data_IF_067356512938
#
_entry.id   IF_067356512938
#
_cell.length_a   1.000
_cell.length_b   1.000
_cell.length_c   1.000
_cell.angle_alpha   90.00
_cell.angle_beta   90.00
_cell.angle_gamma   90.00
#
_symmetry.space_group_name_H-M   'P 1'
#
loop_
_entity.id
_entity.type
_entity.pdbx_description
1 polymer ?
#
# COMPACT_ATOMS: atom_id res chain seq x y z
N UNK A 1 19.98 -21.64 2.14
CA UNK A 1 18.91 -20.64 2.41
C UNK A 1 19.34 -19.70 2.77
N UNK A 2 20.60 -18.91 3.18
CA UNK A 2 20.96 -18.02 2.82
C UNK A 2 21.15 -17.30 1.36
N UNK A 3 21.88 -18.22 0.52
CA UNK A 3 22.11 -17.63 -1.04
C UNK A 3 20.83 -17.38 -1.50
N UNK A 4 19.94 -18.67 -1.82
CA UNK A 4 18.61 -18.56 -2.15
C UNK A 4 17.52 -17.22 -1.77
N UNK A 5 17.55 -17.01 -0.25
CA UNK A 5 17.15 -15.81 -0.14
C UNK A 5 17.96 -14.41 -0.28
N UNK A 6 18.71 -14.24 -0.35
CA UNK A 6 19.83 -13.39 -0.99
C UNK A 6 19.91 -13.02 -2.61
N UNK A 7 19.30 -14.29 -3.39
CA UNK A 7 18.99 -14.19 -5.00
C UNK A 7 17.05 -13.27 -4.47
N UNK A 8 16.26 -14.21 -3.83
CA UNK A 8 14.98 -13.63 -3.57
C UNK A 8 14.98 -12.23 -3.68
N UNK A 9 15.40 -11.88 -2.57
CA UNK A 9 16.06 -10.34 -2.65
C UNK A 9 15.91 -9.72 -3.13
N UNK A 10 17.25 -10.06 -4.12
CA UNK A 10 17.71 -9.15 -5.32
C UNK A 10 16.47 -8.88 -6.32
N UNK A 11 15.68 -10.13 -6.48
CA UNK A 11 14.86 -10.15 -7.68
C UNK A 11 13.66 -8.88 -7.15
N UNK A 12 13.54 -9.69 -5.91
CA UNK A 12 12.23 -7.93 -5.73
C UNK A 12 12.84 -6.70 -6.14
N UNK A 13 14.27 -6.18 -5.29
CA UNK A 13 14.83 -4.85 -5.48
C UNK A 13 15.28 -4.34 -6.73
N UNK A 14 15.21 -5.58 -7.95
CA UNK A 14 14.60 -5.31 -9.54
C UNK A 14 13.62 -4.87 -10.31
N UNK A 15 12.45 -5.64 -9.42
CA UNK A 15 11.40 -5.54 -9.69
C UNK A 15 10.88 -4.44 -9.37
N UNK A 16 11.33 -4.24 -8.16
CA UNK A 16 11.12 -2.47 -7.21
C UNK A 16 10.91 -1.27 -8.37
N UNK A 17 12.68 -1.72 -8.34
CA UNK A 17 12.72 -0.33 -9.57
C UNK A 17 12.90 -0.09 -11.07
N UNK A 18 12.26 -1.58 -11.34
CA UNK A 18 11.75 -2.02 -12.83
C UNK A 18 10.09 -1.11 -12.72
N UNK A 19 9.03 -1.81 -11.74
CA UNK A 19 7.97 -0.92 -11.64
C UNK A 19 8.15 1.23 -11.46
N UNK A 20 9.33 1.47 -10.21
CA UNK A 20 8.96 2.59 -10.13
C UNK A 20 9.85 3.84 -11.36
N UNK A 21 10.25 2.69 -12.46
CA UNK A 21 11.02 3.77 -13.45
C UNK A 21 9.85 4.17 -14.51
N UNK A 22 8.64 3.35 -14.58
CA UNK A 22 7.41 3.45 -15.41
C UNK A 22 6.93 4.76 -15.09
N UNK A 23 6.20 5.45 -16.24
CA UNK A 23 5.41 6.42 -15.65
C UNK A 23 4.29 6.34 -14.63
N UNK A 24 4.34 6.93 -13.90
CA UNK A 24 3.42 6.94 -13.03
C UNK A 24 2.55 8.22 -12.19
N UNK A 25 1.65 8.26 -11.44
CA UNK A 25 0.69 9.02 -11.10
C UNK A 25 2.10 9.61 -9.73
N UNK A 26 2.44 10.68 -9.88
CA UNK A 26 2.47 11.16 -8.44
C UNK A 26 1.68 12.61 -8.21
N UNK A 27 1.49 12.67 -6.66
CA UNK A 27 0.64 13.84 -6.18
C UNK A 27 1.57 15.13 -6.78
N UNK A 28 0.81 15.97 -6.81
CA UNK A 28 1.44 17.43 -7.40
C UNK A 28 2.14 18.05 -6.30
N UNK A 29 3.21 18.60 -6.07
CA UNK A 29 4.36 19.69 -5.50
C UNK A 29 3.08 20.12 -4.44
N UNK A 30 2.52 20.09 -3.05
CA UNK A 30 1.63 21.17 -2.54
C UNK A 30 2.28 22.27 -2.17
N UNK A 31 1.60 22.65 -1.80
CA UNK A 31 2.10 24.64 -1.06
C UNK A 31 2.03 24.26 0.49
N UNK A 32 2.46 25.42 1.08
CA UNK A 32 2.90 24.99 2.08
C UNK A 32 2.16 24.84 3.55
N UNK A 33 0.96 25.31 3.12
CA UNK A 33 -0.52 25.41 3.71
C UNK A 33 -0.86 23.74 3.52
N UNK A 34 -0.74 23.17 2.58
CA UNK A 34 -0.80 21.44 2.05
C UNK A 34 0.25 20.34 2.45
N UNK A 35 1.15 20.63 2.72
CA UNK A 35 2.26 20.05 3.15
C UNK A 35 2.24 18.81 3.86
N UNK A 36 1.39 18.90 4.89
CA UNK A 36 0.65 18.07 6.23
C UNK A 36 -0.11 16.80 5.33
N UNK A 37 -0.92 17.38 4.24
CA UNK A 37 -1.82 16.48 3.31
C UNK A 37 -1.10 15.21 2.37
N UNK A 38 0.48 15.90 2.29
CA UNK A 38 0.83 15.08 1.03
C UNK A 38 1.99 14.54 2.00
N UNK A 39 3.11 15.28 2.16
CA UNK A 39 4.40 14.71 3.46
C UNK A 39 4.05 14.39 4.98
N UNK A 40 4.97 13.23 5.38
CA UNK A 40 4.79 13.29 7.01
C UNK A 40 6.25 14.10 7.24
N UNK A 41 5.70 15.52 7.83
CA UNK A 41 7.16 16.15 8.37
C UNK A 41 7.67 16.21 9.70
N UNK A 42 7.03 14.95 10.06
CA UNK A 42 7.66 14.88 11.80
C UNK A 42 9.12 14.33 12.03
N UNK A 43 9.66 14.00 10.48
CA UNK A 43 11.21 13.07 10.51
C UNK A 43 12.41 14.28 10.30
N UNK A 44 13.21 14.18 11.22
CA UNK A 44 14.63 15.59 11.16
C UNK A 44 14.98 15.08 9.88
N UNK A 45 15.25 13.78 9.36
CA UNK A 45 16.56 14.01 8.08
C UNK A 45 15.62 13.67 6.75
N UNK A 46 14.52 13.41 7.07
CA UNK A 46 13.44 13.40 5.71
C UNK A 46 12.48 13.60 5.68
N UNK A 47 11.54 13.41 4.09
CA UNK A 47 9.77 14.23 4.00
C UNK A 47 9.46 12.81 3.16
N UNK A 48 9.15 11.71 3.85
CA UNK A 48 8.45 11.11 2.94
C UNK A 48 6.87 11.29 2.78
N UNK A 49 6.12 10.99 1.50
CA UNK A 49 5.00 10.70 1.44
C UNK A 49 4.04 10.46 2.59
N UNK A 50 2.96 10.31 2.80
CA UNK A 50 1.79 9.94 3.97
C UNK A 50 2.04 8.50 3.29
N UNK A 51 2.19 7.24 4.24
CA UNK A 51 1.91 6.13 4.09
C UNK A 51 1.82 5.42 5.35
N UNK A 52 0.51 4.00 5.03
CA UNK A 52 0.20 3.17 6.14
C UNK A 52 1.20 2.05 5.97
N UNK A 53 1.28 1.42 6.80
CA UNK A 53 1.61 -0.46 6.45
C UNK A 53 0.46 -0.73 7.28
N UNK A 54 -0.51 -1.88 6.43
CA UNK A 54 -1.68 -2.57 6.78
C UNK A 54 -0.79 -3.60 6.58
N UNK A 55 -0.76 -4.88 8.14
CA UNK A 55 -0.47 -6.20 7.87
C UNK A 55 -1.82 -6.84 8.12
N UNK A 56 -1.91 -7.25 7.13
CA UNK A 56 -3.24 -8.72 7.30
C UNK A 56 -2.51 -9.89 8.26
N UNK A 57 -3.27 -10.26 9.30
CA UNK A 57 -3.27 -11.47 9.87
C UNK A 57 -3.28 -12.70 8.42
N UNK A 58 -2.35 -13.55 8.51
CA UNK A 58 -1.95 -14.90 7.94
C UNK A 58 -2.56 -15.51 8.47
N UNK A 59 -4.08 -16.31 7.49
CA UNK A 59 -5.63 -16.43 8.11
C UNK A 59 -4.86 -18.01 7.83
N UNK A 60 -5.42 -18.90 8.50
CA UNK A 60 -5.01 -20.36 8.07
C UNK A 60 -6.07 -20.28 7.08
N UNK A 61 -5.98 -21.30 6.31
CA UNK A 61 -7.08 -21.40 4.48
C UNK A 61 -8.48 -22.22 5.00
N UNK A 62 -7.88 -22.43 6.19
CA UNK A 62 -9.65 -23.40 6.86
C UNK A 62 -10.60 -22.55 7.07
N UNK A 63 -10.49 -20.76 7.43
CA UNK A 63 -11.66 -20.36 7.83
C UNK A 63 -12.76 -19.80 7.12
N UNK A 64 -14.25 -19.57 6.94
CA UNK A 64 -14.78 -19.12 6.29
C UNK A 64 -14.82 -17.27 5.99
N UNK A 65 -14.53 -16.91 4.73
CA UNK A 65 -14.75 -15.33 4.84
C UNK A 65 -15.82 -14.99 4.92
N UNK A 66 -16.02 -14.73 6.09
CA UNK A 66 -17.11 -13.85 6.48
C UNK A 66 -17.30 -12.39 7.04
N UNK A 67 -16.02 -11.92 6.45
CA UNK A 67 -15.89 -10.35 6.58
C UNK A 67 -15.98 -9.37 5.62
N UNK A 68 -16.42 -9.81 4.33
CA UNK A 68 -16.28 -8.92 3.24
C UNK A 68 -17.46 -9.06 1.94
N UNK A 69 -18.32 -10.24 2.43
CA UNK A 69 -18.99 -10.71 1.18
C UNK A 69 -20.21 -9.82 2.01
N UNK A 70 -20.57 -9.53 3.03
CA UNK A 70 -21.81 -9.10 4.05
C UNK A 70 -21.95 -8.00 3.79
N UNK A 71 -20.77 -6.68 3.50
CA UNK A 71 -21.07 -4.95 3.36
C UNK A 71 -21.34 -4.98 1.63
N UNK A 72 -20.92 -5.81 0.74
CA UNK A 72 -20.85 -5.66 -0.65
C UNK A 72 -22.31 -5.58 -1.00
N UNK A 73 -23.43 -6.83 -0.47
CA UNK A 73 -24.79 -6.82 -0.70
C UNK A 73 -25.18 -5.85 -0.18
N UNK A 74 -24.86 -5.63 1.04
CA UNK A 74 -25.73 -4.03 1.47
C UNK A 74 -26.16 -2.76 0.42
N UNK A 75 -24.28 -2.66 -0.01
CA UNK A 75 -24.28 -1.69 -0.81
C UNK A 75 -24.66 -1.95 -2.65
N UNK A 76 -24.96 -2.91 -2.94
CA UNK A 76 -25.19 -3.13 -4.06
C UNK A 76 -27.45 -3.02 -3.73
N UNK A 77 -27.28 -3.17 -2.72
CA UNK A 77 -29.22 -3.55 -2.17
C UNK A 77 -29.67 -1.86 -2.28
N UNK A 78 -28.81 -0.95 -1.89
CA UNK A 78 -28.74 -0.13 -1.68
C UNK A 78 -28.71 1.41 -3.08
N UNK A 79 -27.97 0.65 -3.90
CA UNK A 79 -27.84 1.17 -5.18
C UNK A 79 -28.85 0.97 -6.40
N UNK A 80 -29.84 -0.04 -5.70
CA UNK A 80 -30.98 -0.35 -6.77
C UNK A 80 -32.12 0.07 -6.34
N UNK A 81 -32.14 0.76 -5.26
CA UNK A 81 -33.57 1.23 -4.90
C UNK A 81 -33.62 3.22 -5.49
#
# INVERSE_FOLDING_TARGET
>A
MRVSVAESVGEIVLQVCSSINRHQYLPKMPTKTELSNVFDSNLPDCQPYLFKVCRTPIRPESAPQTGFVGMRRYIRDLMIN
#
